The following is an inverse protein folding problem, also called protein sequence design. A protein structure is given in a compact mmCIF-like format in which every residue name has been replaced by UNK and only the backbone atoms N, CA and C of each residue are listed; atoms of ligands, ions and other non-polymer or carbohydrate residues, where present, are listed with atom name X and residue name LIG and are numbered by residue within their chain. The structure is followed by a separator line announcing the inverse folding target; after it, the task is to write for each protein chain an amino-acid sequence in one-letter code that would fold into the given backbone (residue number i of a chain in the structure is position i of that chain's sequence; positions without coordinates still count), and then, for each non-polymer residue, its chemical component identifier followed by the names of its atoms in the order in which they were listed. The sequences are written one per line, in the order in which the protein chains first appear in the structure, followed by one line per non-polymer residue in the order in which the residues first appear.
data_IF_566086456115
#
_entry.id   IF_566086456115
#
_cell.length_a   1.000
_cell.length_b   1.000
_cell.length_c   1.000
_cell.angle_alpha   90.00
_cell.angle_beta   90.00
_cell.angle_gamma   90.00
#
_symmetry.space_group_name_H-M   'P 1'
#
loop_
_entity.id
_entity.type
_entity.pdbx_description
1 polymer ?
#
# COMPACT_ATOMS: atom_id res chain seq x y z
N UNK A 1 8.88 -0.80 -9.05
CA UNK A 1 7.84 -0.67 -10.20
C UNK A 1 8.01 0.63 -10.92
N UNK A 2 7.75 1.87 -10.13
CA UNK A 2 8.21 3.19 -10.69
C UNK A 2 9.04 3.34 -11.21
N UNK A 3 10.36 3.14 -10.39
CA UNK A 3 11.40 3.21 -10.87
C UNK A 3 11.67 2.24 -11.94
N UNK A 4 11.96 1.56 -12.07
CA UNK A 4 11.79 0.82 -13.57
C UNK A 4 11.04 1.35 -14.65
N UNK A 5 9.75 1.67 -14.31
CA UNK A 5 9.08 2.08 -15.44
C UNK A 5 9.77 3.86 -15.79
N UNK A 6 10.56 4.91 -15.12
CA UNK A 6 11.66 5.62 -15.68
C UNK A 6 10.60 6.78 -14.58
N UNK A 7 9.29 6.43 -13.72
CA UNK A 7 8.35 7.89 -13.19
C UNK A 7 8.58 7.74 -11.82
N UNK A 8 9.66 8.01 -11.61
CA UNK A 8 10.15 8.10 -9.79
C UNK A 8 9.44 9.49 -9.43
N UNK A 9 9.64 10.31 -10.56
CA UNK A 9 9.42 11.66 -10.15
C UNK A 9 8.30 12.64 -10.17
N UNK A 10 7.38 11.50 -10.55
CA UNK A 10 5.72 11.55 -10.71
C UNK A 10 5.06 10.82 -9.64
N UNK A 11 5.97 10.15 -8.32
CA UNK A 11 5.30 9.38 -7.70
C UNK A 11 5.66 10.16 -6.11
N UNK A 12 4.77 10.40 -5.30
CA UNK A 12 5.38 10.32 -4.24
C UNK A 12 4.78 9.30 -3.36
N UNK A 13 5.15 7.88 -2.84
CA UNK A 13 4.90 6.77 -1.92
C UNK A 13 5.26 6.27 -0.70
N UNK A 14 4.48 6.48 0.28
CA UNK A 14 4.71 6.48 1.72
C UNK A 14 3.66 5.24 2.64
N UNK A 15 4.29 5.30 3.34
CA UNK A 15 2.90 3.50 3.86
C UNK A 15 2.54 4.64 5.59
N UNK A 16 1.50 3.98 6.21
CA UNK A 16 1.03 3.98 7.42
C UNK A 16 0.42 3.14 7.58
N UNK A 17 -0.01 3.22 9.34
CA UNK A 17 -0.54 2.31 10.15
C UNK A 17 -1.67 2.74 10.25
N UNK A 18 -2.80 2.09 10.13
CA UNK A 18 -3.84 2.40 10.76
C UNK A 18 -4.30 2.23 12.31
N UNK A 19 -3.52 1.36 13.12
CA UNK A 19 -3.34 1.12 14.34
C UNK A 19 -2.42 1.95 15.23
N UNK A 20 -1.70 1.86 16.11
CA UNK A 20 -0.81 1.69 17.18
C UNK A 20 -0.01 1.34 17.73
N UNK A 21 -0.15 0.11 17.63
CA UNK A 21 0.29 -1.52 18.00
C UNK A 21 1.55 -1.10 17.78
N UNK A 22 2.49 -1.22 16.16
CA UNK A 22 3.44 -1.05 15.84
C UNK A 22 4.39 0.41 15.80
N UNK A 23 3.95 1.52 15.87
CA UNK A 23 4.13 2.59 15.65
C UNK A 23 5.69 3.05 16.42
N UNK A 24 6.84 3.30 15.42
CA UNK A 24 8.35 3.43 15.61
C UNK A 24 8.69 1.76 15.55
N UNK A 25 8.25 0.84 15.53
CA UNK A 25 8.69 -0.59 14.74
C UNK A 25 9.15 -0.62 13.65
N UNK A 26 10.42 -0.99 13.41
CA UNK A 26 11.13 -1.32 11.88
C UNK A 26 9.70 -2.99 11.08
N UNK A 27 10.14 -2.76 9.87
CA UNK A 27 9.57 -3.87 9.32
C UNK A 27 9.66 -5.01 9.75
N UNK A 28 8.71 -5.93 9.89
CA UNK A 28 8.76 -7.15 10.39
C UNK A 28 10.22 -8.25 9.59
N UNK A 29 10.43 -8.94 10.26
CA UNK A 29 11.30 -9.82 10.16
C UNK A 29 11.34 -10.44 8.95
N UNK A 30 10.05 -11.31 9.07
CA UNK A 30 9.35 -11.70 7.70
C UNK A 30 9.19 -11.13 6.57
N UNK A 31 9.09 -10.30 6.86
CA UNK A 31 8.64 -9.53 5.31
C UNK A 31 9.83 -9.09 5.16
N UNK A 32 11.10 -8.65 5.99
CA UNK A 32 12.31 -8.04 5.67
C UNK A 32 13.29 -8.87 4.83
N UNK A 33 13.41 -10.47 5.10
CA UNK A 33 13.80 -11.58 4.51
C UNK A 33 13.22 -11.93 3.36
N UNK A 34 11.91 -11.50 3.21
CA UNK A 34 11.07 -11.62 1.84
C UNK A 34 11.55 -10.86 0.75
N UNK A 35 11.52 -9.80 1.41
CA UNK A 35 11.88 -8.46 0.18
C UNK A 35 13.21 -8.53 -0.12
N UNK A 36 14.33 -8.92 1.06
CA UNK A 36 15.18 -9.03 0.47
C UNK A 36 16.06 -9.81 -0.70
N UNK A 37 15.24 -10.92 -0.43
CA UNK A 37 15.49 -12.01 -1.62
C UNK A 37 15.05 -11.40 -3.23
N UNK A 38 14.20 -10.35 -3.12
CA UNK A 38 14.35 -9.51 -4.28
C UNK A 38 15.02 -8.21 -4.51
N UNK A 39 15.86 -7.94 -3.84
CA UNK A 39 17.16 -6.74 -3.61
C UNK A 39 16.68 -5.66 -3.28
N UNK A 40 15.11 -5.58 -2.37
CA UNK A 40 14.48 -4.61 -1.51
C UNK A 40 14.85 -4.11 -0.25
N UNK A 41 15.55 -3.32 -0.05
CA UNK A 41 16.19 -3.13 1.44
C UNK A 41 14.76 -1.86 2.03
N UNK A 42 14.45 -2.07 3.26
CA UNK A 42 13.66 -1.80 4.44
C UNK A 42 14.04 -0.64 5.08
N UNK A 43 15.32 -0.42 5.12
CA UNK A 43 16.44 0.23 5.95
C UNK A 43 15.90 1.51 6.60
N UNK A 44 15.47 2.27 7.21
CA UNK A 44 15.33 2.95 7.96
C UNK A 44 13.58 3.34 7.69
N UNK A 45 12.88 2.14 7.52
CA UNK A 45 11.12 2.38 7.60
C UNK A 45 11.00 1.91 9.16
N UNK A 46 10.13 2.76 9.71
CA UNK A 46 9.30 2.40 10.58
C UNK A 46 7.77 2.66 10.84
N UNK A 47 6.98 1.73 11.66
CA UNK A 47 5.79 2.21 11.29
C UNK A 47 5.48 3.50 11.96
N UNK A 48 4.32 3.97 10.99
CA UNK A 48 3.76 5.54 11.21
C UNK A 48 2.17 5.54 11.17
N UNK A 49 1.89 6.29 12.44
CA UNK A 49 0.43 6.63 12.48
C UNK A 49 0.18 6.86 11.30
N UNK A 50 -1.39 6.96 10.38
CA UNK A 50 -2.32 7.14 9.46
C UNK A 50 -2.68 8.73 10.73
N UNK A 51 -2.76 10.08 9.96
CA UNK A 51 -3.30 10.94 9.77
C UNK A 51 -4.55 11.62 8.67
N UNK A 52 -5.31 12.75 9.60
CA UNK A 52 -6.60 12.83 8.22
C UNK A 52 -5.71 13.98 7.24
N UNK A 53 -4.23 14.20 7.76
CA UNK A 53 -3.95 15.15 7.12
C UNK A 53 -3.40 14.51 5.42
N UNK A 54 -3.49 13.28 5.75
CA UNK A 54 -2.73 12.28 4.82
C UNK A 54 -3.80 12.01 4.13
N UNK A 55 -5.14 11.95 3.97
CA UNK A 55 -6.10 12.00 2.99
C UNK A 55 -6.33 12.91 1.94
N UNK A 56 -5.72 14.21 2.91
CA UNK A 56 -5.94 15.56 2.26
C UNK A 56 -4.40 15.67 1.11
N UNK A 57 -3.49 14.83 1.86
CA UNK A 57 -2.15 15.09 0.80
C UNK A 57 -2.30 14.45 -0.10
N UNK A 58 -2.56 12.70 -0.18
CA UNK A 58 -1.75 11.60 -1.29
C UNK A 58 -3.87 11.83 -2.28
N UNK A 59 -3.18 11.46 -3.29
CA UNK A 59 -4.26 11.40 -4.96
C UNK A 59 -4.78 10.08 -3.95
N UNK A 60 -4.15 8.99 -3.88
CA UNK A 60 -4.53 7.36 -3.34
C UNK A 60 -4.27 7.16 -2.02
N UNK A 61 -5.26 6.32 -1.74
CA UNK A 61 -5.24 5.97 -0.26
C UNK A 61 -5.92 4.18 -0.37
N UNK A 62 -4.68 3.23 0.00
CA UNK A 62 -4.62 2.33 -0.36
C UNK A 62 -4.46 0.94 0.59
N UNK A 63 -5.52 -0.10 1.33
CA UNK A 63 -5.10 -0.56 1.79
C UNK A 63 -5.15 -2.18 0.90
N UNK A 64 -4.63 -2.92 1.89
CA UNK A 64 -4.71 -4.39 2.18
C UNK A 64 -5.86 -5.27 2.13
N UNK A 65 -6.77 -4.83 3.58
CA UNK A 65 -7.96 -5.92 3.47
C UNK A 65 -8.70 -5.17 4.26
N UNK A 66 -9.99 -5.40 4.33
CA UNK A 66 -11.12 -4.72 5.08
C UNK A 66 -11.18 -3.91 6.08
N UNK A 67 -10.08 -5.06 7.10
CA UNK A 67 -10.54 -4.70 8.47
C UNK A 67 -9.29 -3.18 8.59
N UNK A 68 -8.18 -2.30 7.07
CA UNK A 68 -7.67 -1.65 7.06
C UNK A 68 -8.87 -0.24 7.14
N UNK A 69 -9.64 -0.80 6.10
CA UNK A 69 -10.94 0.68 5.79
C UNK A 69 -11.48 0.84 7.18
N UNK A 70 -11.93 -0.19 8.06
CA UNK A 70 -12.62 -0.11 9.18
C UNK A 70 -11.79 0.90 9.91
N UNK A 71 -10.90 0.23 9.91
CA UNK A 71 -9.70 0.99 11.18
C UNK A 71 -9.31 2.61 10.61
N UNK A 72 -9.66 3.07 9.38
CA UNK A 72 -9.06 3.93 8.65
C UNK A 72 -10.46 5.44 8.55
N UNK A 73 -11.56 4.63 8.73
CA UNK A 73 -12.33 5.58 9.34
C UNK A 73 -12.62 6.54 10.02
N UNK A 74 -11.51 6.49 11.23
CA UNK A 74 -11.37 7.61 12.38
C UNK A 74 -10.54 9.01 11.37
N UNK A 75 -9.70 8.77 10.15
CA UNK A 75 -8.59 9.33 9.90
C UNK A 75 -9.55 10.12 8.68
N UNK A 76 -10.86 9.07 7.87
CA UNK A 76 -10.97 9.47 6.45
C UNK A 76 -13.31 9.38 6.54
N UNK A 77 -13.45 10.28 6.97
CA UNK A 77 -15.08 10.13 6.93
C UNK A 77 -15.87 10.23 5.34
N UNK A 78 -16.43 8.91 5.69
CA UNK A 78 -16.94 8.57 3.87
C UNK A 78 -15.92 8.91 2.70
N UNK A 79 -14.73 9.05 2.59
CA UNK A 79 -13.84 9.25 1.22
C UNK A 79 -14.80 10.10 0.53
N UNK A 80 -14.84 11.48 0.65
CA UNK A 80 -15.85 12.20 -0.21
C UNK A 80 -14.82 12.42 -1.38
N UNK A 81 -13.74 12.22 -1.76
CA UNK A 81 -13.43 12.54 -2.39
C UNK A 81 -12.88 11.24 -3.78
N UNK A 82 -13.39 10.16 -3.04
CA UNK A 82 -13.10 8.71 -3.70
C UNK A 82 -11.75 8.36 -3.86
N UNK A 83 -10.81 8.23 -2.61
CA UNK A 83 -9.45 8.21 -3.04
C UNK A 83 -9.14 6.63 -2.29
N UNK A 84 -10.06 6.02 -1.58
CA UNK A 84 -9.61 5.04 -0.68
C UNK A 84 -9.88 3.46 -1.48
N UNK A 85 -8.81 2.61 -1.64
CA UNK A 85 -9.18 1.54 -2.41
C UNK A 85 -8.64 0.30 -1.76
N UNK A 86 -8.69 -0.54 -1.96
CA UNK A 86 -8.21 -2.01 -1.96
C UNK A 86 -7.18 -2.12 -2.64
N UNK A 87 -5.71 -2.65 -2.34
CA UNK A 87 -4.94 -2.92 -3.45
C UNK A 87 -5.61 -3.94 -4.66
N UNK A 88 -5.91 -4.96 -4.58
CA UNK A 88 -6.42 -6.07 -5.33
C UNK A 88 -7.43 -5.63 -6.02
N UNK A 89 -8.47 -4.07 -6.02
CA UNK A 89 -9.31 -3.64 -6.79
C UNK A 89 -8.67 -3.44 -7.99
N UNK A 90 -7.49 -3.26 -8.48
CA UNK A 90 -6.77 -2.78 -9.72
C UNK A 90 -6.02 -4.12 -10.82
N UNK A 91 -6.96 -4.94 -9.77
CA UNK A 91 -6.85 -6.65 -10.43
C UNK A 91 -8.29 -7.43 -10.58
N UNK A 92 -8.34 -8.03 -11.70
CA UNK A 92 -8.97 -9.28 -11.77
C UNK A 92 -9.86 -9.83 -10.59
N UNK A 93 -8.57 -9.81 -9.60
CA UNK A 93 -8.91 -11.01 -8.06
C UNK A 93 -9.36 -9.86 -7.02
N UNK A 94 -10.62 -9.75 -6.59
CA UNK A 94 -10.84 -8.66 -5.60
C UNK A 94 -11.00 -9.48 -4.22
N UNK A 95 -10.76 -8.35 -3.26
CA UNK A 95 -11.14 -8.77 -2.23
C UNK A 95 -9.07 -8.38 -1.07
N UNK A 96 -9.31 -9.18 -0.61
CA UNK A 96 -8.60 -9.21 1.07
C UNK A 96 -6.49 -9.60 0.70
N UNK A 97 -5.82 -8.82 0.73
CA UNK A 97 -4.37 -9.90 0.37
C UNK A 97 -4.32 -9.90 2.59
N UNK A 98 -4.00 -11.01 2.25
CA UNK A 98 -3.89 -11.94 3.70
C UNK A 98 -2.51 -11.15 4.63
N UNK A 99 -2.60 -10.88 5.78
CA UNK A 99 -1.07 -10.73 6.52
C UNK A 99 -0.47 -11.46 6.97
N UNK A 100 0.26 -11.77 6.49
CA UNK A 100 1.27 -12.96 6.68
C UNK A 100 1.91 -13.14 8.00
N UNK A 101 1.56 -12.12 8.82
CA UNK A 101 1.80 -11.80 9.92
C UNK A 101 0.97 -13.31 11.09
N UNK A 102 -0.42 -13.07 10.70
CA UNK A 102 -1.50 -14.68 10.76
C UNK A 102 -1.44 -15.66 10.15
N UNK A 103 -0.86 -15.56 8.68
CA UNK A 103 -0.48 -16.85 8.29
C UNK A 103 0.71 -17.55 7.86
N UNK A 104 1.77 -16.85 7.99
CA UNK A 104 3.17 -17.20 7.67
C UNK A 104 3.32 -17.20 6.47
N UNK A 105 2.73 -16.89 5.63
CA UNK A 105 3.14 -17.18 4.01
C UNK A 105 3.25 -15.54 3.38
N UNK A 106 4.68 -15.70 3.72
CA UNK A 106 5.17 -14.30 3.18
C UNK A 106 5.28 -14.54 1.42
N UNK A 107 5.22 -15.95 0.87
CA UNK A 107 5.27 -15.80 -0.50
C UNK A 107 4.12 -15.36 -1.30
N UNK A 108 2.82 -15.81 -0.72
CA UNK A 108 1.46 -15.68 -1.23
C UNK A 108 1.30 -14.06 -1.15
N UNK A 109 1.79 -13.59 0.23
CA UNK A 109 1.35 -11.97 0.16
C UNK A 109 2.11 -11.25 -0.59
N UNK A 110 3.34 -11.55 -1.04
CA UNK A 110 4.20 -10.92 -1.91
C UNK A 110 3.82 -10.79 -3.39
N UNK A 111 3.22 -12.22 -3.78
CA UNK A 111 2.75 -11.87 -5.32
C UNK A 111 1.84 -11.75 -5.30
N UNK A 112 0.35 -11.53 -4.51
CA UNK A 112 -0.45 -11.26 -4.40
C UNK A 112 -0.23 -9.37 -4.13
N UNK A 113 1.18 -8.26 -3.26
CA UNK A 113 1.34 -7.21 -3.27
C UNK A 113 1.74 -6.34 -4.53
N UNK A 114 2.61 -7.76 -5.65
CA UNK A 114 3.16 -7.45 -6.33
C UNK A 114 2.13 -7.38 -7.54
N UNK A 115 1.23 -8.37 -7.09
CA UNK A 115 -0.27 -8.24 -8.46
C UNK A 115 -1.07 -6.69 -8.22
N UNK A 116 -0.66 -6.72 -7.45
CA UNK A 116 -2.10 -5.36 -6.94
C UNK A 116 -1.19 -4.23 -7.23
N UNK A 117 -0.15 -3.95 -7.09
CA UNK A 117 0.97 -3.01 -7.34
C UNK A 117 0.92 -2.71 -9.04
N UNK A 118 1.06 -3.62 -9.81
CA UNK A 118 0.98 -3.72 -10.89
C UNK A 118 -0.14 -3.26 -11.99
N UNK A 119 -1.11 -3.77 -10.93
CA UNK A 119 -2.80 -3.29 -11.24
C UNK A 119 -2.94 -1.86 -11.50
N UNK A 120 -2.63 -1.33 -10.45
CA UNK A 120 -2.65 0.18 -9.44
C UNK A 120 -1.74 1.32 -10.42
N UNK A 121 -0.66 0.43 -10.52
CA UNK A 121 0.60 1.42 -11.70
C UNK A 121 0.12 1.69 -12.77
N UNK A 122 -0.45 0.47 -13.76
CA UNK A 122 -1.22 0.47 -14.66
C UNK A 122 -2.61 1.76 -14.94
N UNK A 123 -3.50 1.35 -13.78
CA UNK A 123 -4.63 2.45 -13.92
C UNK A 123 -3.92 3.52 -13.68
N UNK A 124 -2.87 3.86 -12.75
CA UNK A 124 -2.62 5.66 -12.54
C UNK A 124 -1.72 6.56 -13.66
N UNK A 125 -1.14 5.08 -14.57
CA UNK A 125 -0.48 5.65 -15.56
C UNK A 125 -1.75 5.71 -16.58
N UNK A 126 -2.78 5.05 -16.69
CA UNK A 126 -3.62 5.35 -17.81
C UNK A 126 -4.42 6.81 -17.36
N UNK A 127 -4.54 7.07 -15.97
CA UNK A 127 -5.03 8.45 -16.08
C UNK A 127 -4.41 9.89 -16.08
N UNK A 128 -3.35 9.57 -15.80
CA UNK A 128 -1.88 10.20 -16.12
C UNK A 128 -1.75 10.80 -17.92
N UNK A 129 -1.85 9.64 -18.96
CA UNK A 129 -2.18 10.23 -20.36
C UNK A 129 -3.89 10.75 -20.47
N UNK A 130 -4.26 10.30 -19.78
CA UNK A 130 -6.00 11.15 -20.15
C UNK A 130 -5.75 12.27 -19.39
N UNK A 131 -5.03 12.79 -18.83
CA UNK A 131 -4.90 14.38 -18.14
C UNK A 131 -4.11 15.39 -19.24
N UNK A 132 -2.99 14.55 -19.84
CA UNK A 132 -2.47 14.89 -20.72
C UNK A 132 -3.24 15.64 -22.52
#
# INVERSE_FOLDING_TARGET
LVKKAGLSDQFEIASAATSREEIGNPVHRGTRNKLKQYGISVDGKYAVQMTSADYRYYDYIIAMEQYNLRNMERFVHDDPDYKVHLLLDFTDRKGDIADPWYTGNFDETYDDVLEGCKGLLAHIRREIACDL
#
